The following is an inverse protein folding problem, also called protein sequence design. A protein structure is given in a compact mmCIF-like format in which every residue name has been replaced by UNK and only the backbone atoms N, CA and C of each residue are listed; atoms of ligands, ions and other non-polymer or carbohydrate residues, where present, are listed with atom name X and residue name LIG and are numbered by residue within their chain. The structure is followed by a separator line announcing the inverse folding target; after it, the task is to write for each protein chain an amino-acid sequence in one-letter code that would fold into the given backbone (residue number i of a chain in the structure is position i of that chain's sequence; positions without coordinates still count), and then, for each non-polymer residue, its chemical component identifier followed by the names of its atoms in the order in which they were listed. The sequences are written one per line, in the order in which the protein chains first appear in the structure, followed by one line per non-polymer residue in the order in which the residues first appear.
data_IF_277191054477
#
_entry.id   IF_277191054477
#
_cell.length_a   1.000
_cell.length_b   1.000
_cell.length_c   1.000
_cell.angle_alpha   90.00
_cell.angle_beta   90.00
_cell.angle_gamma   90.00
#
_symmetry.space_group_name_H-M   'P 1'
#
loop_
_entity.id
_entity.type
_entity.pdbx_description
1 polymer ?
#
# COMPACT_ATOMS: atom_id res chain seq x y z
N UNK A 1 -54.48 -39.73 -38.99
CA UNK A 1 -55.55 -39.05 -39.35
C UNK A 1 -54.92 -37.66 -39.49
N UNK A 2 -54.57 -37.65 -41.09
CA UNK A 2 -55.02 -36.58 -42.17
C UNK A 2 -55.60 -35.22 -41.47
N UNK A 3 -55.02 -34.37 -42.51
CA UNK A 3 -54.76 -32.86 -43.12
C UNK A 3 -56.35 -32.17 -43.02
N UNK A 4 -56.17 -30.74 -42.97
CA UNK A 4 -55.83 -30.23 -43.96
C UNK A 4 -55.04 -28.81 -44.12
N UNK A 5 -54.69 -27.95 -44.88
CA UNK A 5 -54.03 -27.31 -45.39
C UNK A 5 -54.68 -26.25 -46.09
N UNK A 6 -54.31 -25.03 -45.96
CA UNK A 6 -54.46 -24.19 -47.14
C UNK A 6 -55.92 -22.77 -46.87
N UNK A 7 -55.61 -21.99 -47.32
CA UNK A 7 -54.60 -20.82 -47.66
C UNK A 7 -55.56 -20.16 -48.93
N UNK A 8 -55.19 -18.43 -48.86
CA UNK A 8 -55.79 -17.58 -49.99
C UNK A 8 -56.49 -16.76 -49.18
N UNK A 9 -55.61 -15.29 -49.07
CA UNK A 9 -55.28 -14.21 -49.96
C UNK A 9 -55.77 -13.73 -51.37
N UNK A 10 -56.56 -12.08 -51.18
CA UNK A 10 -56.18 -11.49 -52.28
C UNK A 10 -56.87 -10.16 -51.24
N UNK A 11 -55.76 -8.69 -50.90
CA UNK A 11 -55.81 -7.86 -51.55
C UNK A 11 -56.64 -6.88 -52.18
N UNK A 12 -56.55 -5.47 -51.86
CA UNK A 12 -56.64 -4.84 -52.91
C UNK A 12 -58.43 -3.72 -52.14
N UNK A 13 -58.32 -2.62 -51.93
CA UNK A 13 -57.95 -1.05 -52.77
C UNK A 13 -57.79 0.14 -51.22
N UNK A 14 -57.38 1.28 -51.49
CA UNK A 14 -57.20 2.30 -51.86
C UNK A 14 -58.54 3.43 -50.86
N UNK A 15 -57.95 4.09 -50.27
CA UNK A 15 -57.95 5.95 -49.90
C UNK A 15 -59.71 6.13 -49.86
N UNK A 16 -59.57 7.28 -48.92
CA UNK A 16 -58.44 7.98 -48.02
C UNK A 16 -58.95 9.32 -47.23
N UNK A 17 -58.02 9.87 -46.62
CA UNK A 17 -58.40 11.36 -46.23
C UNK A 17 -59.36 11.70 -44.80
N UNK A 18 -58.96 12.54 -43.98
CA UNK A 18 -57.70 13.26 -44.08
C UNK A 18 -57.65 14.35 -42.10
N UNK A 19 -56.58 14.11 -41.28
CA UNK A 19 -56.27 15.08 -40.95
C UNK A 19 -54.96 15.19 -40.07
N UNK A 20 -54.02 15.44 -40.54
CA UNK A 20 -53.04 16.22 -40.11
C UNK A 20 -52.94 16.70 -38.75
N UNK A 21 -51.32 16.70 -38.82
CA UNK A 21 -50.19 17.30 -38.17
C UNK A 21 -49.49 16.52 -37.59
N UNK A 22 -48.00 16.89 -38.28
CA UNK A 22 -47.33 15.70 -37.80
C UNK A 22 -46.21 17.00 -36.58
N UNK A 23 -45.53 16.39 -35.40
CA UNK A 23 -44.23 17.09 -35.50
C UNK A 23 -43.20 16.18 -35.03
N UNK A 24 -42.03 15.72 -35.59
CA UNK A 24 -40.51 15.38 -35.44
C UNK A 24 -40.04 15.80 -34.03
N UNK A 25 -39.29 15.21 -33.20
CA UNK A 25 -37.63 14.77 -33.04
C UNK A 25 -37.07 13.87 -32.34
N UNK A 26 -36.11 13.40 -32.15
CA UNK A 26 -35.50 12.41 -31.85
C UNK A 26 -35.03 12.89 -30.24
N UNK A 27 -35.15 12.39 -28.79
CA UNK A 27 -34.52 13.20 -28.25
C UNK A 27 -33.80 12.14 -26.88
N UNK A 28 -32.83 11.68 -26.96
CA UNK A 28 -32.07 11.09 -25.80
C UNK A 28 -32.86 10.87 -24.28
N UNK A 29 -32.81 9.66 -24.38
CA UNK A 29 -33.21 9.54 -22.85
C UNK A 29 -32.27 9.26 -21.65
N UNK A 30 -31.57 10.32 -21.20
CA UNK A 30 -30.59 10.69 -20.12
C UNK A 30 -31.36 10.49 -19.03
N UNK A 31 -30.94 9.59 -18.24
CA UNK A 31 -32.04 9.26 -16.64
C UNK A 31 -32.04 10.84 -16.45
N UNK A 32 -33.64 10.91 -15.80
CA UNK A 32 -33.63 11.89 -15.23
C UNK A 32 -33.05 12.37 -13.83
N UNK A 33 -32.39 12.86 -13.44
CA UNK A 33 -31.91 13.24 -12.15
C UNK A 33 -32.76 13.25 -11.21
N UNK A 34 -33.30 12.52 -10.69
CA UNK A 34 -34.02 12.44 -9.34
C UNK A 34 -33.69 13.10 -8.16
N UNK A 35 -32.95 14.23 -8.40
CA UNK A 35 -32.55 15.44 -7.71
C UNK A 35 -31.74 16.52 -8.06
N UNK A 36 -32.57 17.42 -8.26
CA UNK A 36 -31.67 18.78 -8.66
C UNK A 36 -30.05 18.78 -8.26
N UNK A 37 -28.84 18.95 -9.01
CA UNK A 37 -27.04 19.08 -8.99
C UNK A 37 -26.81 19.95 -8.01
N UNK A 38 -27.62 20.61 -7.15
CA UNK A 38 -27.41 21.45 -5.96
C UNK A 38 -27.67 20.68 -4.42
N UNK A 39 -28.14 19.55 -4.65
CA UNK A 39 -28.73 18.76 -3.53
C UNK A 39 -28.45 17.32 -3.68
N UNK A 40 -27.00 17.34 -4.72
CA UNK A 40 -26.42 16.01 -5.10
C UNK A 40 -25.40 15.74 -4.26
N UNK A 41 -25.30 14.57 -3.96
CA UNK A 41 -24.05 14.11 -2.95
C UNK A 41 -22.66 14.01 -3.96
N UNK A 42 -23.04 14.08 -5.29
CA UNK A 42 -21.47 14.28 -5.94
C UNK A 42 -21.29 15.28 -6.10
N UNK A 43 -21.68 16.22 -5.85
CA UNK A 43 -20.89 17.96 -5.42
C UNK A 43 -20.22 17.71 -4.04
N UNK A 44 -20.98 17.21 -2.91
CA UNK A 44 -20.15 17.04 -2.10
C UNK A 44 -18.74 16.06 -1.62
N UNK A 45 -19.36 14.83 -2.42
CA UNK A 45 -17.70 13.99 -2.97
C UNK A 45 -16.76 14.68 -3.63
N UNK A 46 -17.01 15.57 -4.42
CA UNK A 46 -16.09 16.65 -4.83
C UNK A 46 -14.95 17.47 -4.15
N UNK A 47 -15.90 17.75 -3.18
CA UNK A 47 -15.38 18.71 -2.29
C UNK A 47 -14.82 18.26 -0.84
N UNK A 48 -14.97 16.90 -0.60
CA UNK A 48 -14.72 16.04 0.01
C UNK A 48 -13.22 15.50 -0.64
N UNK A 49 -13.47 15.41 -1.59
CA UNK A 49 -11.69 15.15 -2.06
C UNK A 49 -10.53 16.24 -2.05
N UNK A 50 -11.32 17.50 -2.25
CA UNK A 50 -10.44 18.64 -2.03
C UNK A 50 -9.93 19.13 -0.44
N UNK A 51 -11.38 18.65 0.11
CA UNK A 51 -10.81 18.77 1.94
C UNK A 51 -9.88 17.73 1.90
N UNK A 52 -9.79 16.48 1.66
CA UNK A 52 -8.79 15.46 1.53
C UNK A 52 -7.40 15.61 1.01
N UNK A 53 -7.39 16.50 0.13
CA UNK A 53 -6.30 17.07 -0.24
C UNK A 53 -5.72 18.11 0.89
N UNK A 54 -6.09 18.80 1.23
CA UNK A 54 -5.99 19.59 1.93
C UNK A 54 -5.32 19.07 3.62
N UNK A 55 -5.61 17.58 3.98
CA UNK A 55 -5.26 17.26 5.11
C UNK A 55 -3.71 17.03 4.92
N UNK A 56 -3.16 16.56 6.10
CA UNK A 56 -2.10 16.53 6.83
C UNK A 56 -1.51 14.43 6.14
N UNK A 57 -0.56 13.62 5.47
CA UNK A 57 -0.21 12.74 4.94
C UNK A 57 -0.63 11.86 5.96
N UNK A 58 0.10 12.63 6.81
CA UNK A 58 0.13 11.36 8.49
C UNK A 58 -1.33 11.42 9.27
N UNK A 59 -2.36 12.26 9.16
CA UNK A 59 -3.69 12.39 9.57
C UNK A 59 -4.51 11.45 8.46
N UNK A 60 -3.96 11.50 6.75
CA UNK A 60 -4.63 10.97 6.29
C UNK A 60 -4.67 9.18 6.43
N UNK A 61 -3.45 8.46 6.10
CA UNK A 61 -2.65 7.27 6.61
C UNK A 61 -3.57 6.85 8.03
N UNK A 62 -3.55 7.58 8.80
CA UNK A 62 -4.30 7.15 10.34
C UNK A 62 -5.85 6.89 10.06
N UNK A 63 -6.34 7.98 9.00
CA UNK A 63 -7.67 7.86 8.92
C UNK A 63 -7.83 6.45 8.35
N UNK A 64 -7.20 6.03 7.09
CA UNK A 64 -7.17 5.08 6.07
C UNK A 64 -7.01 3.51 7.21
N UNK A 65 -6.21 3.72 7.87
CA UNK A 65 -5.79 2.52 8.75
C UNK A 65 -7.50 2.47 9.91
N UNK A 66 -8.09 3.40 10.35
CA UNK A 66 -9.10 3.43 11.08
C UNK A 66 -10.39 2.82 10.26
N UNK A 67 -10.32 3.42 8.93
CA UNK A 67 -11.56 2.91 7.84
C UNK A 67 -11.72 1.61 7.68
N UNK A 68 -9.83 0.86 7.65
CA UNK A 68 -9.93 -0.56 6.96
C UNK A 68 -10.34 -1.30 8.32
N UNK A 69 -10.04 -0.77 9.67
CA UNK A 69 -10.37 -1.44 10.90
C UNK A 69 -12.21 -1.83 10.66
N UNK A 70 -12.73 -0.64 10.68
CA UNK A 70 -14.21 -0.33 10.79
C UNK A 70 -14.58 -1.30 9.61
N UNK A 71 -14.09 -0.85 8.61
CA UNK A 71 -14.88 -2.05 7.56
C UNK A 71 -14.42 -3.58 7.67
N UNK A 72 -13.72 -3.67 8.21
CA UNK A 72 -12.79 -5.09 8.77
C UNK A 72 -14.59 -5.86 10.24
N UNK A 73 -14.79 -4.82 10.73
CA UNK A 73 -16.26 -4.60 11.14
C UNK A 73 -17.78 -3.95 10.95
N UNK A 74 -17.89 -4.15 9.26
CA UNK A 74 -18.73 -3.50 9.47
C UNK A 74 -20.26 -4.39 9.16
N UNK A 75 -19.74 -5.45 8.65
CA UNK A 75 -20.68 -6.88 8.65
C UNK A 75 -20.66 -7.15 10.06
N UNK A 76 -22.05 -7.27 10.57
CA UNK A 76 -22.22 -7.80 11.96
C UNK A 76 -22.86 -9.10 11.96
N UNK A 77 -22.29 -9.85 10.73
CA UNK A 77 -23.27 -11.52 10.63
C UNK A 77 -21.56 -12.48 10.85
N UNK A 78 -20.51 -11.73 10.88
CA UNK A 78 -19.52 -12.61 10.99
C UNK A 78 -19.06 -12.61 12.07
N UNK A 79 -18.63 -13.66 12.85
CA UNK A 79 -18.53 -14.32 13.91
C UNK A 79 -16.96 -12.81 14.55
N UNK A 80 -17.00 -12.46 15.43
CA UNK A 80 -15.67 -11.60 16.05
C UNK A 80 -14.86 -12.19 16.26
N UNK A 81 -14.77 -13.81 16.56
CA UNK A 81 -13.51 -14.61 15.71
C UNK A 81 -12.16 -14.29 14.83
N UNK A 82 -13.71 -14.63 13.54
CA UNK A 82 -13.00 -14.29 11.69
C UNK A 82 -12.45 -13.26 11.57
N UNK A 83 -12.97 -11.93 12.13
CA UNK A 83 -12.89 -10.37 12.50
C UNK A 83 -11.18 -10.41 12.97
N UNK A 84 -11.03 -10.89 14.12
CA UNK A 84 -9.60 -10.71 14.62
C UNK A 84 -8.51 -11.66 13.88
N UNK A 85 -8.86 -12.79 13.31
CA UNK A 85 -8.11 -14.03 12.29
C UNK A 85 -8.06 -12.95 11.02
N UNK A 86 -8.69 -12.49 10.26
CA UNK A 86 -8.16 -11.29 9.06
C UNK A 86 -7.53 -10.30 9.68
N UNK A 87 -7.69 -9.48 10.83
CA UNK A 87 -6.84 -8.59 11.08
C UNK A 87 -5.43 -9.22 11.75
N UNK A 88 -5.13 -10.18 12.38
CA UNK A 88 -3.71 -10.97 12.59
C UNK A 88 -3.10 -11.26 12.03
N UNK A 89 -4.31 -11.40 10.25
CA UNK A 89 -3.59 -12.41 9.55
C UNK A 89 -2.49 -11.09 8.60
N UNK A 90 -3.31 -9.93 8.62
CA UNK A 90 -3.04 -8.72 8.02
C UNK A 90 -1.64 -8.20 8.60
N UNK A 91 -1.64 -8.03 10.00
CA UNK A 91 -0.74 -7.65 10.43
C UNK A 91 0.78 -8.75 10.32
N UNK A 92 0.33 -10.26 10.41
CA UNK A 92 1.04 -11.08 10.29
C UNK A 92 2.07 -10.64 8.40
N UNK A 93 1.37 -10.55 7.54
CA UNK A 93 1.95 -9.87 6.29
C UNK A 93 2.87 -8.81 5.90
N UNK A 94 2.27 -8.11 6.99
CA UNK A 94 3.14 -6.63 7.27
C UNK A 94 4.21 -6.99 7.74
N UNK A 95 4.35 -7.70 8.84
CA UNK A 95 5.70 -8.48 9.51
C UNK A 95 6.64 -9.17 8.69
N UNK A 96 5.61 -10.23 7.86
CA UNK A 96 7.03 -10.79 6.99
C UNK A 96 7.30 -9.65 6.06
N UNK A 97 6.74 -8.73 5.20
CA UNK A 97 7.32 -7.42 4.39
C UNK A 97 8.18 -6.86 5.25
N UNK A 98 7.93 -6.36 6.35
CA UNK A 98 9.18 -5.80 6.91
C UNK A 98 10.19 -6.76 7.17
N UNK A 99 10.15 -8.03 7.75
CA UNK A 99 11.47 -8.45 7.76
C UNK A 99 12.23 -8.87 6.07
N UNK A 100 11.80 -8.86 5.64
CA UNK A 100 11.85 -8.83 4.00
C UNK A 100 13.18 -8.03 3.41
N UNK A 101 12.04 -6.90 4.08
CA UNK A 101 13.04 -5.83 3.75
C UNK A 101 13.85 -5.11 4.46
N UNK A 102 14.53 -5.38 5.42
CA UNK A 102 15.28 -5.65 6.80
C UNK A 102 16.31 -6.86 6.38
N UNK A 103 15.95 -7.66 6.06
CA UNK A 103 17.39 -8.77 5.54
C UNK A 103 17.58 -8.05 4.07
N UNK A 104 16.78 -7.54 3.11
CA UNK A 104 17.55 -6.81 1.89
C UNK A 104 18.51 -5.28 2.27
N UNK A 105 18.15 -5.13 3.46
CA UNK A 105 19.16 -3.67 3.84
C UNK A 105 20.29 -4.35 3.92
N UNK A 106 20.43 -5.42 5.11
CA UNK A 106 21.19 -6.13 5.28
C UNK A 106 22.28 -6.91 4.48
N UNK A 107 22.01 -7.44 3.43
CA UNK A 107 22.18 -7.84 1.67
C UNK A 107 22.64 -7.14 1.06
N UNK A 108 22.51 -5.80 0.99
CA UNK A 108 22.66 -4.96 0.21
C UNK A 108 23.69 -3.50 0.85
N UNK A 109 23.56 -3.84 2.35
CA UNK A 109 25.16 -3.14 3.01
C UNK A 109 26.11 -3.64 3.06
N UNK A 110 26.30 -5.47 3.17
CA UNK A 110 27.56 -5.97 3.12
C UNK A 110 27.74 -6.44 2.00
N UNK A 111 27.04 -6.30 0.86
CA UNK A 111 27.30 -6.67 -0.71
C UNK A 111 28.36 -5.17 -0.79
N UNK A 112 28.04 -4.09 -0.23
CA UNK A 112 28.80 -2.19 -0.35
C UNK A 112 29.86 -2.74 -0.10
N UNK A 113 30.38 -2.97 1.62
CA UNK A 113 31.33 -3.14 2.20
C UNK A 113 32.02 -3.80 1.60
N UNK A 114 31.49 -4.93 1.49
CA UNK A 114 33.11 -5.60 0.57
C UNK A 114 33.30 -5.09 -0.76
N UNK A 115 32.22 -4.73 -1.50
CA UNK A 115 32.73 -3.79 -2.73
C UNK A 115 34.04 -2.72 -2.25
N UNK A 116 33.73 -1.93 -1.12
CA UNK A 116 34.76 -0.89 -0.72
C UNK A 116 36.01 -1.46 -0.36
N UNK A 117 35.62 -2.28 0.30
CA UNK A 117 36.96 -3.48 0.70
C UNK A 117 38.22 -3.86 -0.14
N UNK A 118 37.13 -3.81 -1.49
CA UNK A 118 37.80 -4.77 -2.38
C UNK A 118 38.35 -3.65 -2.98
N UNK A 119 37.43 -2.50 -3.61
CA UNK A 119 37.82 -1.22 -4.11
C UNK A 119 39.32 -0.44 -3.14
N UNK A 120 39.11 -0.67 -2.20
CA UNK A 120 40.12 0.03 -1.33
C UNK A 120 41.79 -0.58 -1.68
N UNK A 121 41.68 -2.34 -1.49
CA UNK A 121 42.83 -2.95 -1.51
C UNK A 121 43.35 -2.84 -3.10
N UNK A 122 42.38 -2.78 -3.79
CA UNK A 122 43.15 -2.79 -4.88
C UNK A 122 43.54 -1.28 -5.30
N UNK A 123 43.07 -0.34 -5.35
CA UNK A 123 43.61 1.23 -5.02
C UNK A 123 45.30 1.23 -4.27
N UNK A 124 45.26 0.72 -3.42
CA UNK A 124 46.24 0.54 -2.19
C UNK A 124 47.23 -0.69 -2.57
N UNK A 125 47.10 -1.46 -3.58
CA UNK A 125 47.89 -2.14 -4.39
C UNK A 125 48.47 -1.26 -5.87
N UNK A 126 48.07 -0.94 -6.35
CA UNK A 126 47.84 0.07 -7.51
C UNK A 126 48.99 1.49 -6.94
N UNK A 127 48.64 2.19 -6.00
CA UNK A 127 49.06 3.20 -5.55
C UNK A 127 51.03 3.05 -5.10
N UNK A 128 50.71 1.82 -4.72
CA UNK A 128 52.30 0.96 -4.08
C UNK A 128 52.92 0.80 -5.74
N UNK A 129 52.01 0.23 -6.12
CA UNK A 129 53.04 -0.28 -7.23
C UNK A 129 53.56 0.98 -7.99
N UNK A 130 52.66 1.49 -8.01
CA UNK A 130 53.20 3.46 -9.44
C UNK A 130 54.54 3.91 -8.48
N UNK A 131 54.22 3.65 -6.81
CA UNK A 131 55.30 4.53 -6.30
C UNK A 131 56.34 3.84 -6.38
N UNK A 132 56.88 2.47 -6.22
CA UNK A 132 57.87 1.69 -6.31
C UNK A 132 58.12 1.88 -7.82
N UNK A 133 57.75 1.82 -8.70
CA UNK A 133 58.09 1.83 -9.93
C UNK A 133 59.06 2.64 -10.69
N UNK A 134 59.23 3.94 -9.54
CA UNK A 134 60.36 4.88 -9.73
C UNK A 134 61.21 4.81 -8.28
N UNK A 135 62.43 5.49 -8.97
CA UNK A 135 63.66 5.41 -7.47
C UNK A 135 63.13 6.82 -6.85
N UNK A 136 63.26 6.74 -5.72
CA UNK A 136 62.66 7.12 -4.44
C UNK A 136 63.59 7.49 -3.53
N UNK A 137 63.93 8.87 -2.81
CA UNK A 137 64.80 8.93 -1.52
C UNK A 137 64.26 7.80 -0.31
N UNK A 138 64.84 8.55 0.78
CA UNK A 138 64.46 7.16 1.93
C UNK A 138 63.42 8.15 2.75
N UNK A 139 63.38 9.19 2.67
CA UNK A 139 62.68 9.90 3.42
C UNK A 139 61.61 9.94 2.44
N UNK A 140 61.35 9.98 1.94
CA UNK A 140 60.12 10.40 0.84
C UNK A 140 59.06 8.60 0.76
N UNK A 141 60.40 7.39 0.95
CA UNK A 141 59.72 6.16 1.17
C UNK A 141 59.22 6.32 2.14
N UNK A 142 59.48 6.95 3.64
CA UNK A 142 59.11 6.44 4.72
C UNK A 142 57.95 7.37 4.83
N UNK A 143 57.88 8.45 4.56
CA UNK A 143 56.91 9.25 4.36
C UNK A 143 55.35 8.82 3.43
N UNK A 144 55.65 8.14 2.60
CA UNK A 144 54.77 7.46 1.79
C UNK A 144 53.84 6.21 2.24
N UNK A 145 55.18 5.60 3.31
CA UNK A 145 54.34 4.20 4.03
C UNK A 145 53.83 4.35 5.21
N UNK A 146 54.04 5.69 5.90
CA UNK A 146 53.31 6.35 6.90
C UNK A 146 52.32 6.54 6.56
N UNK A 147 51.97 7.30 5.04
CA UNK A 147 50.63 7.61 4.76
C UNK A 147 49.69 6.89 4.69
N UNK A 148 49.94 5.21 3.96
CA UNK A 148 49.94 4.11 3.32
C UNK A 148 49.12 3.78 5.03
N UNK A 149 49.66 3.03 5.91
CA UNK A 149 49.60 2.96 7.57
C UNK A 149 48.29 3.68 7.73
N UNK A 150 48.46 5.01 7.83
CA UNK A 150 47.12 5.90 8.29
C UNK A 150 45.93 5.57 7.54
N UNK A 151 45.82 5.95 6.36
CA UNK A 151 44.88 5.49 5.19
C UNK A 151 44.17 4.38 5.61
N UNK A 152 45.01 3.14 5.74
CA UNK A 152 44.57 1.86 6.36
C UNK A 152 43.36 1.99 8.01
N UNK A 153 44.06 2.30 8.65
CA UNK A 153 43.57 2.80 9.77
C UNK A 153 42.14 3.60 9.69
N UNK A 154 42.11 4.68 9.10
CA UNK A 154 41.08 5.32 9.32
C UNK A 154 39.91 4.94 8.23
N UNK A 155 40.23 3.92 7.18
CA UNK A 155 39.21 3.28 6.79
C UNK A 155 38.70 2.03 7.52
N UNK A 156 40.00 1.22 8.12
CA UNK A 156 39.34 0.42 9.16
C UNK A 156 38.40 0.90 10.05
N UNK A 157 38.67 2.23 10.59
CA UNK A 157 37.95 2.61 11.62
C UNK A 157 36.48 3.20 10.78
N UNK A 158 36.53 3.91 9.96
CA UNK A 158 34.90 4.25 9.35
C UNK A 158 34.30 2.99 8.39
N UNK A 159 35.08 2.09 8.27
CA UNK A 159 34.09 0.32 7.96
C UNK A 159 33.38 -0.15 9.27
N UNK A 160 34.11 0.48 10.71
CA UNK A 160 33.42 0.12 11.44
C UNK A 160 32.48 0.57 12.47
N UNK A 161 32.42 2.06 12.35
CA UNK A 161 31.47 2.98 12.62
C UNK A 161 30.43 3.05 11.46
N UNK A 162 30.39 2.69 10.21
CA UNK A 162 29.28 2.46 9.26
C UNK A 162 28.60 1.25 9.35
N UNK A 163 29.20 0.41 9.85
CA UNK A 163 28.29 -0.91 10.62
C UNK A 163 28.03 -0.82 11.82
N UNK A 164 28.54 0.53 12.71
CA UNK A 164 27.30 -0.10 13.77
C UNK A 164 26.37 1.24 14.12
N UNK A 165 26.73 2.31 13.16
CA UNK A 165 25.55 3.07 12.26
C UNK A 165 24.39 2.39 11.98
N UNK A 166 24.70 1.62 10.60
CA UNK A 166 23.85 0.75 10.32
C UNK A 166 22.82 -0.14 11.29
N UNK A 167 23.68 -0.98 12.11
CA UNK A 167 23.09 -1.69 12.78
C UNK A 167 22.47 -0.99 13.83
N UNK A 168 22.10 0.16 14.28
CA UNK A 168 21.18 1.15 14.90
C UNK A 168 20.63 1.37 14.62
N UNK A 169 20.61 1.69 13.09
CA UNK A 169 19.09 2.27 12.65
C UNK A 169 18.44 1.06 12.13
N UNK A 170 19.29 -0.08 11.66
CA UNK A 170 18.23 -1.65 11.57
C UNK A 170 17.30 -1.89 13.30
N UNK A 171 17.72 -1.36 13.86
CA UNK A 171 17.91 -1.75 15.83
C UNK A 171 16.32 -1.01 16.07
N UNK A 172 16.54 0.56 15.53
CA UNK A 172 15.41 1.34 15.66
C UNK A 172 14.48 1.06 14.87
N UNK A 173 14.94 1.08 13.10
CA UNK A 173 13.28 1.09 12.50
C UNK A 173 12.92 -0.51 13.10
N UNK A 174 13.21 -1.50 13.35
CA UNK A 174 12.19 -2.84 13.97
C UNK A 174 11.62 -2.41 15.34
N UNK A 175 12.34 -1.27 16.26
CA UNK A 175 11.80 -0.84 17.02
C UNK A 175 10.27 -0.26 17.20
N UNK A 176 10.74 0.57 16.41
CA UNK A 176 9.47 1.34 15.83
C UNK A 176 8.42 1.15 14.94
N UNK A 177 8.57 -0.38 14.25
CA UNK A 177 7.77 -0.92 13.64
C UNK A 177 7.35 -1.38 14.45
N UNK A 178 7.62 -2.74 15.58
CA UNK A 178 6.97 -2.97 16.69
C UNK A 178 5.82 -2.40 17.96
N UNK A 179 6.48 -1.07 17.88
CA UNK A 179 5.74 0.18 18.57
C UNK A 179 4.38 0.53 17.82
N UNK A 180 4.26 0.56 16.57
CA UNK A 180 3.40 0.44 15.62
C UNK A 180 2.51 -0.25 15.65
N UNK A 181 3.12 -1.59 14.99
CA UNK A 181 2.35 -2.48 14.82
C UNK A 181 1.68 -3.21 16.40
N UNK A 182 1.91 -2.70 17.54
CA UNK A 182 1.35 -2.57 18.78
C UNK A 182 0.24 -1.60 19.18
N UNK A 183 0.66 -0.86 18.94
CA UNK A 183 -0.72 0.54 18.74
C UNK A 183 -1.69 -0.07 18.00
N UNK A 184 -1.45 -0.15 16.67
CA UNK A 184 -2.64 -0.88 15.85
C UNK A 184 -3.27 -2.23 16.23
N UNK A 185 -3.24 -2.97 16.98
CA UNK A 185 -3.40 -4.10 17.29
C UNK A 185 -4.72 -3.97 18.86
N UNK A 186 -3.65 -2.54 19.60
CA UNK A 186 -4.55 -2.11 21.06
C UNK A 186 -5.64 -0.96 20.58
N UNK A 187 -5.82 -0.43 19.00
CA UNK A 187 -6.93 0.40 18.65
C UNK A 187 -8.39 -0.71 18.17
N UNK A 188 -7.67 -1.35 17.28
CA UNK A 188 -8.15 -2.88 16.84
C UNK A 188 -8.79 -3.45 17.88
N UNK A 189 -8.06 -3.81 18.86
CA UNK A 189 -8.73 -4.76 20.49
C UNK A 189 -9.69 -3.64 20.85
N UNK A 190 -9.24 -2.58 20.76
CA UNK A 190 -10.71 -1.56 21.21
C UNK A 190 -11.79 -1.48 20.71
N UNK A 191 -11.77 -1.28 19.41
CA UNK A 191 -13.03 -1.87 18.48
C UNK A 191 -13.44 -2.76 17.70
N UNK A 192 -12.74 -3.80 18.38
CA UNK A 192 -13.18 -5.47 18.70
C UNK A 192 -14.10 -5.56 19.76
N UNK A 193 -13.75 -4.86 20.68
CA UNK A 193 -15.08 -5.13 21.79
C UNK A 193 -15.76 -4.49 21.61
N UNK A 194 -16.16 -3.67 21.05
CA UNK A 194 -17.48 -3.20 20.96
C UNK A 194 -18.12 -4.20 19.73
N UNK A 195 -17.70 -4.16 18.98
CA UNK A 195 -18.11 -5.01 17.77
C UNK A 195 -18.87 -6.29 18.08
N UNK A 196 -17.81 -7.06 19.66
CA UNK A 196 -18.05 -8.32 19.59
C UNK A 196 -19.73 -8.27 20.69
N UNK A 197 -19.59 -7.11 21.35
CA UNK A 197 -20.95 -7.17 22.34
C UNK A 197 -22.25 -6.69 21.40
N UNK A 198 -22.09 -5.80 19.98
CA UNK A 198 -23.14 -5.72 19.08
C UNK A 198 -23.65 -6.95 18.61
N UNK A 199 -22.52 -7.91 18.12
CA UNK A 199 -22.30 -9.11 17.30
C UNK A 199 -23.19 -9.98 18.42
N UNK A 200 -23.04 -10.31 19.93
CA UNK A 200 -23.89 -11.00 21.09
C UNK A 200 -25.19 -10.34 21.29
N UNK A 201 -25.36 -9.19 21.17
CA UNK A 201 -27.28 -8.65 21.30
C UNK A 201 -27.45 -8.93 19.95
N UNK A 202 -27.01 -8.88 18.92
CA UNK A 202 -27.86 -9.26 17.93
C UNK A 202 -28.63 -10.68 18.06
N UNK A 203 -27.04 -11.80 17.77
CA UNK A 203 -27.72 -13.26 17.90
C UNK A 203 -28.75 -13.56 18.99
N UNK A 204 -28.54 -12.81 20.61
CA UNK A 204 -29.22 -13.15 21.54
C UNK A 204 -30.67 -12.63 21.13
N UNK A 205 -31.24 -11.17 20.20
CA UNK A 205 -32.12 -10.91 19.82
C UNK A 205 -32.67 -11.78 18.98
N UNK A 206 -32.05 -12.16 17.98
CA UNK A 206 -32.32 -13.66 16.60
C UNK A 206 -32.85 -14.46 17.56
N UNK A 207 -32.29 -14.88 18.58
CA UNK A 207 -32.67 -16.30 19.56
C UNK A 207 -33.90 -15.89 20.25
N UNK A 208 -34.38 -15.10 20.86
CA UNK A 208 -35.25 -14.34 21.66
C UNK A 208 -36.83 -14.35 20.78
N UNK A 209 -36.19 -14.25 19.16
CA UNK A 209 -37.51 -13.55 18.30
C UNK A 209 -37.45 -14.74 17.11
N UNK A 210 -37.11 -15.65 17.26
CA UNK A 210 -37.07 -17.43 17.14
C UNK A 210 -38.27 -18.16 17.70
N UNK A 211 -38.59 -17.77 18.70
CA UNK A 211 -39.63 -18.57 19.34
C UNK A 211 -41.53 -18.01 18.74
#
# INVERSE_FOLDING_TARGET
MIQYILGFIILALAVGCQVSSTREDAGSSTPQQLVDPKYSIAQDRSELDKLRSSVPEETRRQNDEKALMAELMADLNTPPARVREKFMDLVRKKRELFNKDMTRAREEFNKKERRDREEFTKQQKEVRENFLSSKVSSEKRTDFFNDQDERRRTFSADQRDARDEFEADVREKRKNFEDYAKEKIDEFNELHKDYTLRWNEKNKAQKSSGY
#
